data_IF_019345070984
#
_entry.id   IF_019345070984
#
_cell.length_a   1.000
_cell.length_b   1.000
_cell.length_c   1.000
_cell.angle_alpha   90.00
_cell.angle_beta   90.00
_cell.angle_gamma   90.00
#
_symmetry.space_group_name_H-M   'P 1'
#
loop_
_entity.id
_entity.type
_entity.pdbx_description
1 polymer ?
#
# COMPACT_ATOMS: atom_id res chain seq x y z
N UNK A 1 6.87 7.09 6.56
CA UNK A 1 6.48 5.90 6.10
C UNK A 1 5.95 4.57 7.40
N UNK A 2 7.10 4.50 8.18
CA UNK A 2 7.28 3.34 8.91
C UNK A 2 5.93 2.79 9.73
N UNK A 3 4.91 3.95 10.07
CA UNK A 3 3.76 3.83 10.56
C UNK A 3 2.80 3.12 9.52
N UNK A 4 2.63 3.35 8.36
CA UNK A 4 1.86 2.74 7.34
C UNK A 4 2.30 1.34 7.28
N UNK A 5 3.64 1.08 6.50
CA UNK A 5 4.06 0.09 7.08
C UNK A 5 4.06 -0.97 8.23
N UNK A 6 3.87 -0.75 9.09
CA UNK A 6 3.96 -1.05 10.48
C UNK A 6 2.24 -1.56 10.64
N UNK A 7 1.29 -0.42 9.91
CA UNK A 7 -0.14 -1.29 10.12
C UNK A 7 -0.31 -2.24 9.16
N UNK A 8 0.14 -2.05 7.85
CA UNK A 8 -0.07 -2.91 6.85
C UNK A 8 0.91 -4.57 6.81
N UNK A 9 1.97 -4.43 7.54
CA UNK A 9 2.19 -5.35 8.20
C UNK A 9 1.70 -6.17 9.13
N UNK A 10 1.25 -5.57 10.30
CA UNK A 10 0.37 -6.51 11.20
C UNK A 10 -1.11 -6.77 10.55
N UNK A 11 -1.77 -6.12 9.33
CA UNK A 11 -2.75 -6.27 8.72
C UNK A 11 -2.75 -7.64 8.20
N UNK A 12 -1.43 -7.81 7.34
CA UNK A 12 -1.20 -8.93 6.69
C UNK A 12 -0.57 -10.29 7.17
N UNK A 13 0.12 -10.00 8.59
CA UNK A 13 -0.15 -10.68 9.24
C UNK A 13 -1.63 -12.24 9.75
N UNK A 14 -2.77 -11.50 9.53
CA UNK A 14 -3.68 -11.78 9.69
C UNK A 14 -4.71 -11.99 8.77
N UNK A 15 -4.49 -11.47 8.18
CA UNK A 15 -5.06 -11.54 6.81
C UNK A 15 -4.72 -11.63 4.85
N UNK A 16 -5.21 -12.16 4.56
CA UNK A 16 -4.80 -12.25 2.78
C UNK A 16 -4.08 -11.02 2.54
N UNK A 17 -5.40 -10.05 2.24
CA UNK A 17 -5.26 -8.76 1.75
C UNK A 17 -5.34 -7.40 3.18
N UNK A 18 -4.22 -6.47 2.53
CA UNK A 18 -4.40 -5.49 3.24
C UNK A 18 -4.86 -4.26 2.69
N UNK A 19 -6.19 -3.24 2.60
CA UNK A 19 -6.90 -2.05 2.12
C UNK A 19 -5.97 -0.87 2.76
N UNK A 20 -5.38 -0.09 2.12
CA UNK A 20 -5.53 1.27 2.80
C UNK A 20 -5.99 2.48 1.77
N UNK A 21 -7.02 2.87 2.54
CA UNK A 21 -7.77 3.94 2.34
C UNK A 21 -7.23 5.35 1.74
N UNK A 22 -7.97 5.81 1.27
CA UNK A 22 -7.20 7.33 0.53
C UNK A 22 -6.64 8.08 1.27
N UNK A 23 -7.77 8.28 2.96
CA UNK A 23 -7.34 9.48 3.76
C UNK A 23 -5.98 8.57 4.47
N UNK A 24 -6.09 7.67 4.15
CA UNK A 24 -4.41 7.12 4.93
C UNK A 24 -3.10 7.34 3.62
N UNK A 25 -3.75 6.98 2.86
CA UNK A 25 -2.53 7.33 1.08
C UNK A 25 -2.28 8.69 1.10
N UNK A 26 -3.25 9.79 1.42
CA UNK A 26 -2.94 11.27 0.93
C UNK A 26 -2.19 11.71 2.30
N UNK A 27 -2.21 11.23 3.04
CA UNK A 27 -0.55 11.52 4.17
C UNK A 27 0.63 11.08 3.56
N UNK A 28 0.73 10.26 2.68
CA UNK A 28 1.71 9.85 2.25
C UNK A 28 2.22 10.33 1.05
N UNK A 29 1.54 10.20 0.46
CA UNK A 29 1.46 10.29 -1.08
C UNK A 29 0.08 11.52 -1.36
N UNK A 30 0.38 12.57 -1.40
CA UNK A 30 -0.95 13.47 -1.49
C UNK A 30 -1.43 13.41 -3.38
N UNK A 31 -2.76 13.40 -3.66
CA UNK A 31 -4.09 13.14 -4.45
C UNK A 31 -2.96 13.88 -5.87
N UNK A 32 -2.74 15.43 -5.83
CA UNK A 32 -2.09 15.98 -6.95
C UNK A 32 -0.42 15.24 -7.28
N UNK A 33 -0.15 14.24 -6.58
CA UNK A 33 1.51 13.61 -6.51
C UNK A 33 1.98 13.13 -7.85
N UNK A 34 2.71 13.97 -8.65
CA UNK A 34 3.14 13.15 -10.16
C UNK A 34 3.57 11.62 -9.28
N UNK A 35 3.34 10.64 -10.39
CA UNK A 35 3.77 9.10 -10.26
C UNK A 35 2.87 8.37 -8.88
N UNK A 36 1.86 9.22 -7.93
CA UNK A 36 1.81 8.25 -6.89
C UNK A 36 1.28 6.71 -6.89
N UNK A 37 0.82 6.17 -8.38
CA UNK A 37 0.84 4.88 -8.15
C UNK A 37 1.88 4.21 -8.26
N UNK A 38 3.14 4.66 -8.89
CA UNK A 38 4.70 4.17 -9.12
C UNK A 38 5.14 4.45 -7.50
N UNK A 39 4.96 5.14 -7.04
CA UNK A 39 5.79 5.56 -5.45
C UNK A 39 4.65 4.33 -4.41
N UNK A 40 3.69 3.73 -4.90
CA UNK A 40 3.43 2.77 -4.05
C UNK A 40 3.19 1.94 -4.59
N UNK A 41 3.87 1.22 -5.95
CA UNK A 41 4.28 0.08 -6.05
C UNK A 41 5.58 -0.22 -5.62
N UNK A 42 6.93 1.01 -5.89
CA UNK A 42 8.02 1.12 -5.22
C UNK A 42 8.18 1.02 -3.67
N UNK A 43 6.64 1.11 -2.90
CA UNK A 43 6.55 0.85 -1.64
C UNK A 43 6.26 -0.36 -0.97
N UNK A 44 5.29 -0.68 -1.63
CA UNK A 44 5.19 -2.20 -1.23
C UNK A 44 6.27 -3.19 -2.02
N UNK A 45 6.76 -3.26 -2.73
CA UNK A 45 8.23 -4.24 -3.02
C UNK A 45 9.28 -3.32 -2.06
N UNK A 46 9.41 -2.81 -1.51
CA UNK A 46 10.39 -2.24 -0.60
C UNK A 46 10.08 -2.69 0.68
N UNK A 47 9.11 -3.03 1.25
CA UNK A 47 8.59 -3.78 2.26
C UNK A 47 8.17 -5.16 2.01
N UNK A 48 8.41 -5.95 0.58
CA UNK A 48 8.49 -7.55 0.21
C UNK A 48 6.55 -8.10 0.09
N UNK A 49 6.16 -6.90 -0.17
CA UNK A 49 4.73 -6.74 -0.33
C UNK A 49 4.32 -6.60 -2.05
N UNK A 50 3.13 -7.06 -2.86
CA UNK A 50 2.61 -6.92 -4.01
C UNK A 50 1.50 -5.93 -3.77
N UNK A 51 1.52 -5.01 -4.54
CA UNK A 51 -0.10 -3.80 -5.10
C UNK A 51 -0.45 -4.84 -5.77
N UNK A 52 -1.90 -5.34 -5.12
CA UNK A 52 -2.91 -6.06 -6.14
C UNK A 52 -3.54 -4.75 -6.92
N UNK A 53 -4.61 -4.02 -6.30
CA UNK A 53 -4.88 -3.05 -6.65
C UNK A 53 -4.49 -1.70 -6.27
N UNK A 54 -4.92 -0.60 -7.34
CA UNK A 54 -4.78 0.60 -6.85
C UNK A 54 -6.12 1.62 -7.44
N UNK A 55 -6.68 2.35 -7.12
CA UNK A 55 -7.33 3.65 -7.43
C UNK A 55 -7.48 4.65 -6.99
N UNK A 56 -7.23 5.94 -7.76
CA UNK A 56 -6.69 7.27 -7.00
C UNK A 56 -8.35 7.89 -6.43
N UNK A 57 -8.10 8.10 -5.04
CA UNK A 57 -9.34 8.79 -4.64
C UNK A 57 -10.31 7.70 -3.81
N UNK A 58 -9.82 6.52 -3.84
CA UNK A 58 -10.11 5.23 -3.26
C UNK A 58 -9.77 4.32 -2.54
N UNK A 59 -8.76 3.63 -2.97
CA UNK A 59 -7.85 2.45 -2.15
C UNK A 59 -6.64 1.97 -2.54
N UNK A 60 -5.96 1.61 -2.04
CA UNK A 60 -4.22 0.63 -2.32
C UNK A 60 -4.62 -0.77 -1.65
N UNK A 61 -4.56 -1.67 -2.47
CA UNK A 61 -4.50 -3.10 -1.72
C UNK A 61 -3.41 -3.93 -2.05
N UNK A 62 -2.89 -4.05 -0.70
CA UNK A 62 -1.65 -5.01 -0.66
C UNK A 62 -1.93 -6.53 -0.12
N UNK A 63 -0.78 -7.11 -0.95
CA UNK A 63 -0.55 -8.58 -0.11
C UNK A 63 0.39 -8.87 -0.14
N UNK A 64 0.85 -10.12 0.75
CA UNK A 64 2.26 -10.41 0.67
C UNK A 64 2.55 -10.91 -0.95
N UNK A 65 3.79 -10.83 -1.55
CA UNK A 65 3.96 -11.46 -2.29
C UNK A 65 4.27 -12.79 -2.51
N UNK A 66 3.66 -13.74 -3.65
CA UNK A 66 3.44 -15.12 -3.47
C UNK A 66 5.11 -15.62 -3.19
N UNK A 67 5.84 -16.46 -2.52
CA UNK A 67 6.80 -16.95 -2.46
C UNK A 67 6.20 -18.12 -3.81
N UNK A 68 7.28 -17.62 -4.72
CA UNK A 68 7.50 -18.18 -5.82
C UNK A 68 8.07 -19.68 -5.57
#
# INVERSE_FOLDING_TARGET
>A
MKILAGKISKELKKAVHCAVYETELARVWPRNGKAREAKIVLFAKENGWRLRFYKDGLCAIFDREPLG
#
